data_IF_453586555418
#
_entry.id   IF_453586555418
#
_cell.length_a   1.000
_cell.length_b   1.000
_cell.length_c   1.000
_cell.angle_alpha   90.00
_cell.angle_beta   90.00
_cell.angle_gamma   90.00
#
_symmetry.space_group_name_H-M   'P 1'
#
loop_
_entity.id
_entity.type
_entity.pdbx_description
1 polymer ?
#
# COMPACT_ATOMS: atom_id res chain seq x y z
N UNK A 1 2.87 10.91 30.96
CA UNK A 1 2.27 10.30 30.58
C UNK A 1 2.43 9.58 30.03
N UNK A 2 3.21 8.38 30.16
CA UNK A 2 3.82 7.44 29.54
C UNK A 2 2.65 5.98 28.62
N UNK A 3 2.83 6.25 27.49
CA UNK A 3 2.28 5.45 26.59
C UNK A 3 2.58 3.74 26.96
N UNK A 4 1.78 3.06 27.51
CA UNK A 4 2.08 1.53 27.32
C UNK A 4 1.42 0.75 25.75
N UNK A 5 2.17 -0.38 25.69
CA UNK A 5 1.64 -1.18 24.69
C UNK A 5 0.66 -1.81 25.43
N UNK A 6 -0.92 -1.55 24.91
CA UNK A 6 -1.70 -2.59 24.99
C UNK A 6 -2.08 -3.69 24.42
N UNK A 7 -2.09 -4.05 22.82
CA UNK A 7 -1.79 -4.66 21.93
C UNK A 7 -0.89 -4.68 21.11
N UNK A 8 -0.54 -6.08 20.96
CA UNK A 8 0.58 -6.30 19.72
C UNK A 8 -0.20 -6.96 18.58
N UNK A 9 0.21 -6.84 16.86
CA UNK A 9 -0.40 -7.77 16.08
C UNK A 9 0.66 -7.56 15.12
N UNK A 10 1.02 -9.11 14.61
CA UNK A 10 1.57 -9.71 13.87
C UNK A 10 0.87 -9.73 12.57
N UNK A 11 1.88 -8.89 11.53
CA UNK A 11 1.65 -9.71 10.24
C UNK A 11 1.46 -10.55 9.68
N UNK A 12 1.24 -11.06 8.95
CA UNK A 12 1.09 -12.27 8.15
C UNK A 12 1.45 -11.98 6.27
N UNK A 13 2.02 -13.54 5.80
CA UNK A 13 2.34 -13.56 4.21
C UNK A 13 1.47 -13.41 3.66
N UNK A 14 0.90 -13.03 2.51
CA UNK A 14 0.08 -13.05 1.81
C UNK A 14 0.36 -12.44 -0.15
N UNK A 15 -0.97 -12.17 -0.47
CA UNK A 15 -0.48 -11.85 -1.94
C UNK A 15 -2.09 -10.69 -2.31
N UNK A 16 -1.74 -10.05 -2.98
CA UNK A 16 -2.41 -9.41 -3.53
C UNK A 16 -2.81 -8.54 -4.75
N UNK A 17 -2.91 -7.78 -5.30
CA UNK A 17 -2.89 -7.41 -6.95
C UNK A 17 -2.60 -8.08 -7.90
N UNK A 18 -1.98 -8.18 -9.13
CA UNK A 18 -2.19 -8.98 -9.79
C UNK A 18 -0.58 -10.02 -9.12
N UNK A 19 -0.59 -10.50 -7.99
CA UNK A 19 0.18 -11.57 -7.32
C UNK A 19 1.28 -11.26 -6.49
N UNK A 20 0.86 -9.74 -6.45
CA UNK A 20 2.39 -8.90 -4.95
C UNK A 20 2.43 -9.84 -3.84
N UNK A 21 3.77 -10.20 -3.45
CA UNK A 21 3.36 -10.88 -2.27
C UNK A 21 4.04 -10.20 -1.19
N UNK A 22 3.14 -9.71 -0.26
CA UNK A 22 2.94 -9.07 1.58
C UNK A 22 2.94 -9.51 2.38
N UNK A 23 3.67 -8.86 3.36
CA UNK A 23 3.18 -8.95 4.67
C UNK A 23 1.62 -7.96 4.80
N UNK A 24 0.77 -8.48 5.26
CA UNK A 24 -0.52 -7.71 5.95
C UNK A 24 -0.84 -7.46 7.56
N UNK A 25 -0.56 -6.80 7.75
CA UNK A 25 -0.23 -6.56 9.71
C UNK A 25 -1.50 -6.06 9.89
N UNK A 26 -2.22 -5.38 9.60
CA UNK A 26 -3.48 -4.78 9.32
C UNK A 26 -4.60 -4.91 8.64
N UNK A 27 -6.16 -5.11 8.85
CA UNK A 27 -6.97 -5.30 7.81
C UNK A 27 -8.01 -5.40 8.55
N UNK A 28 -9.28 -6.24 7.91
CA UNK A 28 -10.61 -6.63 8.25
C UNK A 28 -10.99 -7.11 9.71
N UNK A 29 -9.99 -7.77 10.62
CA UNK A 29 -10.08 -8.10 11.82
C UNK A 29 -9.47 -7.39 13.01
N UNK A 30 -9.06 -5.97 12.48
CA UNK A 30 -8.43 -5.08 13.47
C UNK A 30 -8.59 -3.69 13.27
N UNK A 31 -9.79 -3.63 12.18
CA UNK A 31 -10.36 -2.05 11.88
C UNK A 31 -11.01 -2.00 13.52
N UNK A 32 -11.63 -2.13 14.40
CA UNK A 32 -12.22 -1.47 15.67
C UNK A 32 -11.35 -1.14 16.37
N UNK A 33 -10.25 -1.74 16.80
CA UNK A 33 -9.33 -1.74 17.53
C UNK A 33 -7.92 -0.50 17.48
N UNK A 34 -8.15 -0.24 15.58
CA UNK A 34 -6.95 1.12 15.00
C UNK A 34 -7.46 2.06 14.16
N UNK A 35 -8.90 2.00 14.68
CA UNK A 35 -9.67 2.87 13.71
C UNK A 35 -8.95 4.22 14.20
N UNK A 36 -8.65 5.12 13.26
CA UNK A 36 -9.05 4.94 11.67
C UNK A 36 -8.24 4.41 10.64
N UNK A 37 -7.23 3.73 11.12
CA UNK A 37 -6.40 2.88 9.78
C UNK A 37 -7.15 1.49 9.83
N UNK A 38 -7.81 1.28 8.34
CA UNK A 38 -8.50 0.39 7.62
C UNK A 38 -7.39 -1.14 7.79
N UNK A 39 -6.43 -0.75 6.92
CA UNK A 39 -5.04 -1.38 6.56
C UNK A 39 -4.06 -1.06 6.47
N UNK A 40 -2.51 -1.89 6.43
CA UNK A 40 -1.58 -1.75 6.89
C UNK A 40 -0.63 -3.27 6.03
N UNK A 41 -0.08 -2.67 4.90
CA UNK A 41 0.48 -3.53 3.89
C UNK A 41 2.10 -3.01 3.81
N UNK A 42 3.03 -4.03 4.02
CA UNK A 42 3.97 -3.57 4.00
C UNK A 42 4.58 -4.70 2.62
N UNK A 43 5.46 -4.50 1.64
CA UNK A 43 5.75 -5.36 0.44
C UNK A 43 7.43 -5.15 0.27
N UNK A 44 8.14 -5.93 0.13
CA UNK A 44 9.34 -5.79 -0.17
C UNK A 44 9.96 -7.34 -0.45
N UNK A 45 10.72 -7.13 -1.20
CA UNK A 45 11.74 -8.31 -2.34
C UNK A 45 12.89 -8.20 -2.90
N UNK A 46 13.68 -8.94 -2.61
CA UNK A 46 15.06 -8.60 -3.73
C UNK A 46 14.82 -9.93 -5.03
N UNK A 47 13.57 -10.19 -5.20
CA UNK A 47 13.05 -10.98 -6.23
C UNK A 47 11.61 -10.20 -7.07
N UNK A 48 12.15 -9.35 -7.69
CA UNK A 48 11.18 -8.92 -8.97
C UNK A 48 9.93 -9.75 -9.25
N UNK A 49 9.41 -10.95 -9.24
CA UNK A 49 8.63 -11.26 -9.92
C UNK A 49 7.88 -11.74 -8.65
N UNK A 50 8.13 -11.35 -8.01
CA UNK A 50 7.11 -10.97 -6.20
C UNK A 50 6.41 -9.52 -6.63
N UNK A 51 6.57 -8.82 -7.04
CA UNK A 51 6.01 -7.49 -6.99
C UNK A 51 5.88 -7.09 -8.11
N UNK A 52 6.47 -7.05 -9.16
CA UNK A 52 6.58 -6.10 -10.59
C UNK A 52 5.23 -6.09 -11.35
N UNK A 53 4.15 -7.57 -11.06
CA UNK A 53 3.12 -7.59 -11.53
C UNK A 53 1.79 -6.29 -10.90
N UNK A 54 2.58 -5.45 -9.45
CA UNK A 54 1.65 -4.56 -9.16
C UNK A 54 0.62 -4.34 -9.08
N UNK A 55 -0.35 -3.58 -8.91
CA UNK A 55 -2.06 -2.95 -8.38
C UNK A 55 -2.15 -2.92 -9.92
N UNK A 56 -2.54 -3.65 -11.01
CA UNK A 56 -3.83 -2.99 -12.13
C UNK A 56 -5.09 -2.39 -11.84
N UNK A 57 -5.41 -1.54 -12.74
CA UNK A 57 -6.10 -0.67 -12.47
C UNK A 57 -7.88 -1.25 -11.44
N UNK A 58 -7.91 -0.72 -10.43
CA UNK A 58 -8.84 -1.16 -9.69
C UNK A 58 -9.46 0.12 -9.27
N UNK A 59 -10.75 0.39 -8.40
CA UNK A 59 -11.55 1.13 -7.73
C UNK A 59 -11.03 0.97 -6.02
N UNK A 60 -10.82 2.07 -5.79
CA UNK A 60 -11.26 2.87 -3.95
C UNK A 60 -12.38 3.56 -3.76
N UNK A 61 -13.17 3.75 -2.78
CA UNK A 61 -13.75 5.10 -2.20
C UNK A 61 -14.23 4.86 -0.72
N UNK A 62 -14.46 5.77 -0.22
CA UNK A 62 -14.51 6.43 0.76
C UNK A 62 -13.54 6.26 1.85
N UNK A 63 -12.51 6.23 1.22
CA UNK A 63 -11.48 6.22 2.08
C UNK A 63 -10.06 6.75 1.32
N UNK A 64 -8.88 7.10 2.02
CA UNK A 64 -7.19 7.57 1.71
C UNK A 64 -6.21 6.37 1.87
N UNK A 65 -5.66 6.32 0.96
CA UNK A 65 -4.22 5.43 0.29
C UNK A 65 -3.28 6.67 0.96
N UNK A 66 -2.41 5.78 1.33
CA UNK A 66 -0.69 6.31 1.48
C UNK A 66 0.33 5.34 1.35
N UNK A 67 0.77 5.41 0.52
CA UNK A 67 1.90 4.91 0.12
C UNK A 67 3.15 5.46 0.16
N UNK A 68 4.36 5.01 0.72
CA UNK A 68 5.47 5.55 1.64
C UNK A 68 6.50 4.87 0.91
N UNK A 69 7.16 5.23 0.37
CA UNK A 69 8.32 4.14 -0.49
C UNK A 69 10.16 4.28 0.27
N UNK A 70 10.11 3.24 1.18
CA UNK A 70 11.40 2.99 1.80
C UNK A 70 12.66 2.77 0.70
N UNK A 71 12.72 2.05 -0.22
CA UNK A 71 13.23 1.99 -1.30
C UNK A 71 13.09 1.79 -2.68
N UNK A 72 13.53 1.98 -3.85
CA UNK A 72 12.99 2.23 -5.34
C UNK A 72 11.87 3.40 -5.89
N UNK A 73 10.63 2.31 -6.37
CA UNK A 73 10.47 3.36 -6.96
C UNK A 73 8.54 3.08 -7.22
N UNK A 74 7.38 3.87 -7.33
CA UNK A 74 6.15 3.81 -7.60
C UNK A 74 5.39 4.32 -8.66
N UNK A 75 5.19 3.88 -9.55
CA UNK A 75 4.26 4.61 -10.60
C UNK A 75 2.47 4.54 -10.41
N UNK A 76 1.76 5.82 -10.39
CA UNK A 76 0.84 5.15 -10.06
C UNK A 76 -0.11 6.07 -10.90
N UNK A 77 -1.16 5.78 -11.66
CA UNK A 77 -1.91 6.42 -12.44
C UNK A 77 -3.45 6.27 -12.37
N UNK A 78 -3.96 7.31 -12.13
CA UNK A 78 -5.61 7.61 -12.31
C UNK A 78 -6.46 8.02 -12.87
N UNK A 79 -7.94 7.66 -12.66
CA UNK A 79 -9.15 7.81 -13.73
C UNK A 79 -9.15 9.59 -13.72
N UNK A 80 -8.39 10.21 -12.95
CA UNK A 80 -8.44 11.49 -13.23
C UNK A 80 -7.54 12.05 -14.23
N UNK A 81 -6.48 11.47 -14.61
CA UNK A 81 -5.62 11.53 -15.13
C UNK A 81 -4.31 11.91 -15.03
N UNK A 82 -4.11 11.96 -13.76
CA UNK A 82 -2.65 12.17 -12.42
C UNK A 82 -1.94 10.80 -12.63
N UNK A 83 -0.46 11.19 -12.97
CA UNK A 83 0.42 9.78 -13.10
C UNK A 83 1.39 10.73 -12.23
N UNK A 84 2.15 10.10 -11.72
CA UNK A 84 3.32 10.87 -10.78
C UNK A 84 3.85 9.55 -10.60
N UNK A 85 5.53 9.31 -10.78
CA UNK A 85 6.40 8.16 -9.47
C UNK A 85 7.02 8.82 -8.77
N UNK A 86 6.97 7.92 -7.49
CA UNK A 86 7.42 8.70 -6.38
C UNK A 86 8.56 7.31 -6.07
N UNK A 87 9.42 7.73 -5.20
CA UNK A 87 11.13 7.20 -5.06
C UNK A 87 10.98 7.13 -3.40
N UNK A 88 12.38 6.70 -3.26
CA UNK A 88 13.16 7.14 -1.65
C UNK A 88 12.30 7.92 -1.06
N UNK A 89 11.84 7.75 0.13
CA UNK A 89 11.74 8.59 1.19
C UNK A 89 10.08 9.66 1.05
N UNK A 90 9.63 9.34 -0.54
CA UNK A 90 8.49 9.87 -0.64
C UNK A 90 7.31 9.20 -0.60
N UNK A 91 6.37 10.15 -0.50
CA UNK A 91 5.04 9.47 -0.07
C UNK A 91 3.67 9.99 -0.96
N UNK A 92 3.13 9.17 -1.42
CA UNK A 92 1.81 9.42 -2.29
C UNK A 92 0.53 9.72 -1.17
N UNK A 93 0.08 10.43 -1.00
CA UNK A 93 -1.32 10.38 -0.28
C UNK A 93 -2.46 10.68 -1.65
N UNK A 94 -3.54 9.46 -1.51
CA UNK A 94 -4.88 9.70 -2.39
C UNK A 94 -5.74 9.63 -1.88
N UNK A 95 -6.89 10.80 -1.68
CA UNK A 95 -7.96 11.11 -0.98
C UNK A 95 -8.72 10.04 -2.66
N UNK A 96 -9.58 9.51 -2.31
CA UNK A 96 -10.97 8.22 -3.47
C UNK A 96 -11.86 8.59 -3.00
N UNK A 97 -12.25 9.89 -2.04
CA UNK A 97 -13.79 10.42 -1.89
C UNK A 97 -15.04 9.52 -1.95
N UNK A 98 -15.40 10.26 -3.14
CA UNK A 98 -16.59 9.66 -3.62
C UNK A 98 -16.10 7.96 -4.86
N UNK A 99 -15.20 8.13 -5.22
CA UNK A 99 -14.57 7.13 -5.79
C UNK A 99 -13.42 7.48 -6.75
N UNK A 100 -12.46 6.36 -7.14
CA UNK A 100 -11.55 6.46 -8.12
C UNK A 100 -10.98 5.07 -8.65
N UNK A 101 -10.74 5.30 -9.81
CA UNK A 101 -10.02 3.67 -10.06
C UNK A 101 -8.46 4.80 -10.15
N UNK A 102 -7.33 3.40 -9.75
CA UNK A 102 -6.19 3.74 -10.18
C UNK A 102 -4.86 2.53 -10.35
N UNK A 103 -3.73 2.39 -10.51
CA UNK A 103 -3.04 1.37 -11.11
C UNK A 103 -1.63 2.13 -10.13
N UNK A 104 -1.20 1.12 -9.82
CA UNK A 104 0.27 1.25 -9.32
C UNK A 104 1.26 0.38 -9.68
N UNK A 105 2.39 0.36 -10.55
CA UNK A 105 3.27 0.05 -11.03
C UNK A 105 4.42 0.11 -10.18
N UNK A 106 5.03 -1.21 -9.98
CA UNK A 106 6.47 -1.14 -9.08
C UNK A 106 7.83 -1.86 -10.13
N UNK A 107 8.49 -0.98 -10.55
CA UNK A 107 9.31 -1.10 -11.22
C UNK A 107 10.37 -2.06 -10.70
N UNK A 108 11.13 -3.13 -11.42
CA UNK A 108 12.01 -3.95 -10.66
C UNK A 108 12.83 -2.71 -10.42
N UNK A 109 13.68 -2.48 -9.12
CA UNK A 109 14.44 -2.01 -8.42
C UNK A 109 16.12 -2.65 -7.87
N UNK A 110 17.09 -1.94 -7.82
CA UNK A 110 17.92 -2.49 -6.92
C UNK A 110 18.40 -2.56 -5.46
N UNK A 111 18.26 -3.43 -4.55
CA UNK A 111 18.80 -3.40 -3.76
C UNK A 111 19.59 -2.65 -2.78
#
# INVERSE_FOLDING_TARGET
MERKIEQEVRGYRTKDGAGVSLVRVLGHQTVQEYDPILLLDSFDSMNPEDYTAGFPMHPHRGIETISYIYRGFMTHRDSLGNEDTIGDGEVQWMTAGSGIMHEEKLPAAER
#
